data_IF_992498327310
#
_entry.id   IF_992498327310
#
_cell.length_a   1.000
_cell.length_b   1.000
_cell.length_c   1.000
_cell.angle_alpha   90.00
_cell.angle_beta   90.00
_cell.angle_gamma   90.00
#
_symmetry.space_group_name_H-M   'P 1'
#
loop_
_entity.id
_entity.type
_entity.pdbx_description
1 polymer ?
#
# COMPACT_ATOMS: atom_id res chain seq x y z
N UNK A 1 18.38 -9.96 23.68
CA UNK A 1 18.60 -8.74 23.76
C UNK A 1 18.39 -8.52 21.48
N UNK A 2 17.56 -7.94 21.42
CA UNK A 2 17.78 -7.68 19.80
C UNK A 2 19.14 -6.41 19.67
N UNK A 3 20.38 -7.18 18.86
CA UNK A 3 21.17 -6.53 18.38
C UNK A 3 20.83 -5.63 17.18
N UNK A 4 21.34 -4.47 17.21
CA UNK A 4 21.55 -3.61 15.85
C UNK A 4 22.85 -3.92 15.30
N UNK A 5 22.85 -4.77 14.20
CA UNK A 5 24.16 -5.04 13.36
C UNK A 5 25.40 -3.25 13.42
N UNK A 6 26.65 -3.95 13.96
CA UNK A 6 27.56 -2.92 13.48
C UNK A 6 27.75 -3.20 11.99
N UNK A 7 27.63 -2.07 11.63
CA UNK A 7 28.35 -1.64 9.82
C UNK A 7 30.13 -1.91 10.25
N UNK A 8 30.74 -2.59 9.21
CA UNK A 8 32.29 -3.01 9.14
C UNK A 8 32.91 -1.70 9.23
N UNK A 9 32.16 -0.62 7.84
CA UNK A 9 33.54 0.75 7.52
C UNK A 9 32.45 1.62 6.96
N UNK A 10 33.02 2.73 7.67
CA UNK A 10 32.53 4.00 7.64
C UNK A 10 31.70 4.13 6.64
N UNK A 11 32.12 3.85 5.11
CA UNK A 11 31.57 4.23 3.71
C UNK A 11 30.15 2.99 4.03
N UNK A 12 30.01 2.08 4.45
CA UNK A 12 28.73 1.55 4.79
C UNK A 12 27.81 2.06 6.16
N UNK A 13 28.48 2.76 6.80
CA UNK A 13 27.27 3.55 7.69
C UNK A 13 26.70 4.87 6.76
N UNK A 14 27.63 5.15 5.90
CA UNK A 14 26.84 6.44 5.59
C UNK A 14 26.11 5.77 4.20
N UNK A 15 25.85 4.98 3.59
CA UNK A 15 25.36 4.11 2.55
C UNK A 15 24.33 3.94 3.82
N UNK A 16 23.89 3.47 5.09
CA UNK A 16 22.87 2.96 5.72
C UNK A 16 21.94 4.16 6.07
N UNK A 17 22.86 5.45 6.29
CA UNK A 17 22.45 6.69 6.85
C UNK A 17 22.07 7.46 5.74
N UNK A 18 22.53 7.57 4.79
CA UNK A 18 21.45 7.99 3.24
C UNK A 18 20.51 7.09 3.21
N UNK A 19 20.62 5.91 2.81
CA UNK A 19 18.86 5.01 2.46
C UNK A 19 18.29 5.52 3.50
N UNK A 20 18.80 5.26 4.64
CA UNK A 20 17.56 5.65 5.76
C UNK A 20 17.03 6.80 5.98
N UNK A 21 17.51 7.86 5.77
CA UNK A 21 16.99 9.40 5.15
C UNK A 21 16.11 9.47 4.10
N UNK A 22 16.26 8.49 2.77
CA UNK A 22 15.51 8.42 1.60
C UNK A 22 14.08 7.39 2.03
N UNK A 23 14.34 6.67 2.66
CA UNK A 23 13.14 5.87 3.47
C UNK A 23 12.19 6.57 4.25
N UNK A 24 13.11 6.89 5.45
CA UNK A 24 11.91 7.62 6.27
C UNK A 24 11.12 8.56 5.29
N UNK A 25 12.10 9.49 4.44
CA UNK A 25 11.05 10.78 3.86
C UNK A 25 10.36 9.89 2.97
N UNK A 26 10.00 8.99 2.33
CA UNK A 26 9.10 7.90 1.91
C UNK A 26 7.91 7.87 2.47
N UNK A 27 8.41 7.34 3.68
CA UNK A 27 7.73 6.53 4.66
C UNK A 27 6.45 7.69 5.37
N UNK A 28 7.38 8.70 5.90
CA UNK A 28 6.78 9.87 6.41
C UNK A 28 5.20 9.87 5.32
N UNK A 29 6.15 10.57 3.99
CA UNK A 29 5.18 11.18 3.32
C UNK A 29 4.66 10.13 2.19
N UNK A 30 3.96 8.87 2.69
CA UNK A 30 3.78 7.92 1.96
C UNK A 30 2.12 8.33 1.04
N UNK A 31 1.42 8.99 1.73
CA UNK A 31 0.11 9.93 1.58
C UNK A 31 0.24 10.87 0.19
N UNK A 32 1.63 11.39 0.01
CA UNK A 32 2.03 12.22 -0.91
C UNK A 32 2.67 11.71 -2.47
N UNK A 33 3.20 10.99 -1.97
CA UNK A 33 3.63 9.85 -3.12
C UNK A 33 3.05 9.50 -4.50
N UNK A 34 3.34 10.09 -6.00
CA UNK A 34 2.87 9.64 -6.96
C UNK A 34 2.14 8.51 -6.78
N UNK A 35 0.62 8.13 -7.41
CA UNK A 35 0.14 7.17 -7.26
C UNK A 35 0.83 6.28 -8.41
N UNK A 36 0.70 4.17 -8.32
CA UNK A 36 1.54 3.49 -9.02
C UNK A 36 0.32 3.84 -10.09
N UNK A 37 1.23 3.40 -11.62
CA UNK A 37 -0.10 3.37 -12.94
C UNK A 37 -0.33 2.31 -13.24
N UNK A 38 -1.65 1.93 -12.46
CA UNK A 38 -2.40 0.71 -12.52
C UNK A 38 -3.60 0.73 -13.77
N UNK A 39 -3.58 -0.48 -14.09
CA UNK A 39 -4.52 -0.70 -15.59
C UNK A 39 -6.06 -1.01 -14.87
N UNK A 40 -7.10 0.32 -15.11
CA UNK A 40 -8.18 -0.47 -14.66
C UNK A 40 -8.90 -1.14 -16.12
N UNK A 41 -9.12 -2.40 -15.29
CA UNK A 41 -10.29 -3.67 -15.62
C UNK A 41 -11.88 -2.58 -16.16
N UNK A 42 -12.08 -2.50 -15.37
CA UNK A 42 -13.19 -1.40 -15.30
C UNK A 42 -13.18 -0.51 -14.24
N UNK A 43 -14.03 0.56 -14.23
CA UNK A 43 -14.33 1.73 -13.48
C UNK A 43 -13.22 2.60 -13.50
N UNK A 44 -12.53 3.16 -14.57
CA UNK A 44 -11.58 3.89 -15.28
C UNK A 44 -12.34 5.53 -15.38
N UNK A 45 -12.31 6.51 -14.81
CA UNK A 45 -12.57 7.67 -14.61
C UNK A 45 -11.99 8.84 -14.73
N UNK A 46 -10.53 8.28 -15.68
CA UNK A 46 -9.63 9.67 -15.84
C UNK A 46 -10.18 10.84 -17.10
N UNK A 47 -11.02 10.16 -17.73
CA UNK A 47 -11.68 10.89 -19.01
C UNK A 47 -12.88 11.56 -18.12
N UNK A 48 -13.87 10.69 -17.43
CA UNK A 48 -15.36 11.42 -17.11
C UNK A 48 -15.49 11.14 -15.38
N UNK A 49 -15.11 12.04 -14.83
CA UNK A 49 -15.65 12.13 -13.57
C UNK A 49 -16.93 11.06 -12.83
N UNK A 50 -17.05 10.50 -11.82
CA UNK A 50 -17.99 9.31 -11.65
C UNK A 50 -19.55 10.53 -11.38
N UNK A 51 -20.99 10.30 -11.65
CA UNK A 51 -21.97 11.49 -11.33
C UNK A 51 -22.32 10.97 -9.50
N UNK A 52 -21.94 10.30 -8.89
CA UNK A 52 -21.80 10.34 -7.73
C UNK A 52 -20.23 9.74 -7.08
N UNK A 53 -19.44 10.40 -6.61
CA UNK A 53 -18.21 10.10 -6.45
C UNK A 53 -17.94 9.12 -5.15
N UNK A 54 -18.68 9.46 -4.17
CA UNK A 54 -18.45 8.85 -2.84
C UNK A 54 -19.41 7.58 -2.61
N UNK A 55 -20.24 7.18 -3.48
CA UNK A 55 -20.70 5.93 -3.82
C UNK A 55 -19.88 4.88 -4.98
N UNK A 56 -19.52 5.79 -5.97
CA UNK A 56 -18.59 5.09 -6.86
C UNK A 56 -17.36 4.62 -6.26
N UNK A 57 -16.64 5.30 -5.41
CA UNK A 57 -15.04 5.11 -4.58
C UNK A 57 -15.43 4.54 -3.22
N UNK A 58 -17.01 4.71 -2.95
CA UNK A 58 -16.98 3.63 -1.33
C UNK A 58 -16.27 1.84 -1.91
N UNK A 59 -15.52 1.78 -0.64
CA UNK A 59 -14.58 0.47 -0.44
C UNK A 59 -15.46 -0.72 0.92
N UNK A 60 -16.10 -1.12 0.37
CA UNK A 60 -16.34 -2.28 1.07
C UNK A 60 -15.54 -3.65 1.81
N UNK A 61 -15.32 -4.07 1.34
CA UNK A 61 -13.42 -5.25 1.33
C UNK A 61 -13.29 -5.42 -0.04
N UNK A 62 -11.64 -4.95 -0.15
CA UNK A 62 -10.84 -4.70 -1.57
C UNK A 62 -10.38 -6.62 -1.20
N UNK A 63 -10.63 -7.07 -2.44
CA UNK A 63 -10.22 -8.35 -2.68
C UNK A 63 -9.30 -8.85 -3.91
N UNK A 64 -8.23 -9.80 -4.04
CA UNK A 64 -7.49 -10.22 -5.01
C UNK A 64 -8.92 -11.47 -6.07
N UNK A 65 -8.19 -11.07 -7.10
CA UNK A 65 -9.12 -12.05 -8.59
C UNK A 65 -8.49 -13.33 -7.91
N UNK A 66 -9.37 -14.19 -8.66
CA UNK A 66 -9.39 -15.97 -8.58
C UNK A 66 -9.98 -16.03 -7.71
N UNK A 67 -9.85 -17.69 -7.75
CA UNK A 67 -9.98 -18.81 -6.19
C UNK A 67 -9.37 -19.15 -5.09
N UNK A 68 -9.28 -19.24 -4.17
CA UNK A 68 -8.45 -19.72 -3.32
C UNK A 68 -8.48 -21.71 -3.37
N UNK A 69 -7.18 -21.95 -3.44
CA UNK A 69 -5.79 -20.97 -2.95
C UNK A 69 -4.71 -20.26 -4.28
N UNK A 70 -5.44 -20.51 -5.46
CA UNK A 70 -4.64 -19.66 -6.02
C UNK A 70 -5.36 -18.07 -6.77
N UNK A 71 -5.02 -17.39 -5.84
CA UNK A 71 -5.65 -16.30 -5.95
C UNK A 71 -4.42 -15.42 -7.12
N UNK A 72 -4.84 -14.58 -7.71
CA UNK A 72 -4.28 -13.61 -8.65
C UNK A 72 -3.92 -11.81 -7.88
N UNK A 73 -2.43 -12.37 -7.49
CA UNK A 73 -2.38 -10.87 -6.95
C UNK A 73 -2.16 -9.81 -7.40
N UNK A 74 -2.20 -10.02 -9.09
CA UNK A 74 -1.73 -8.91 -10.22
C UNK A 74 -2.81 -8.50 -10.16
N UNK A 75 -4.11 -8.45 -9.83
CA UNK A 75 -5.62 -7.85 -9.90
C UNK A 75 -6.20 -8.09 -8.40
N UNK A 76 -6.79 -6.76 -8.03
CA UNK A 76 -7.28 -6.40 -7.18
C UNK A 76 -8.75 -5.67 -7.55
N UNK A 77 -9.55 -6.73 -7.25
CA UNK A 77 -11.56 -6.19 -6.88
C UNK A 77 -11.40 -4.83 -5.94
N UNK A 78 -11.54 -3.79 -6.14
CA UNK A 78 -11.56 -2.94 -5.43
C UNK A 78 -13.06 -2.69 -4.39
N UNK A 79 -13.88 -2.72 -5.53
CA UNK A 79 -15.82 -3.34 -5.57
C UNK A 79 -16.10 -2.88 -6.09
N UNK A 80 -17.78 -3.14 -6.45
CA UNK A 80 -18.66 -3.71 -7.44
C UNK A 80 -18.14 -2.67 -8.75
N UNK A 81 -17.89 -1.66 -9.05
CA UNK A 81 -17.62 -0.49 -10.16
C UNK A 81 -15.87 -0.49 -10.36
N UNK A 82 -15.25 -0.88 -9.34
CA UNK A 82 -13.57 -0.70 -10.02
C UNK A 82 -12.95 -2.07 -9.91
N UNK A 83 -12.34 -2.36 -11.02
CA UNK A 83 -11.14 -3.59 -10.89
C UNK A 83 -10.04 -3.06 -11.55
N UNK A 84 -8.60 -3.12 -10.81
CA UNK A 84 -7.49 -2.53 -10.79
C UNK A 84 -6.78 -3.77 -11.37
N UNK A 85 -5.60 -3.89 -12.25
CA UNK A 85 -4.58 -5.19 -12.25
C UNK A 85 -3.59 -4.50 -12.96
N UNK A 86 -2.39 -5.13 -13.14
CA UNK A 86 -1.04 -4.76 -13.28
C UNK A 86 0.16 -3.98 -12.48
N UNK A 87 -0.54 -5.23 -10.83
CA UNK A 87 -0.04 -4.75 -10.08
C UNK A 87 1.38 -5.61 -9.90
N UNK A 88 2.56 -4.92 -9.85
CA UNK A 88 3.84 -5.94 -10.10
C UNK A 88 3.84 -6.98 -8.97
N UNK A 89 3.85 -8.10 -8.95
CA UNK A 89 4.14 -8.95 -7.56
C UNK A 89 5.23 -8.95 -6.78
N UNK A 90 6.56 -8.30 -7.17
CA UNK A 90 7.62 -6.93 -6.42
C UNK A 90 6.89 -6.16 -5.24
N UNK A 91 5.63 -5.69 -5.36
CA UNK A 91 5.22 -5.07 -4.52
C UNK A 91 4.54 -5.44 -3.67
N UNK A 92 4.33 -6.91 -2.94
CA UNK A 92 4.01 -7.49 -2.14
C UNK A 92 5.56 -7.86 -1.14
N UNK A 93 6.74 -8.12 -1.69
CA UNK A 93 7.87 -8.35 -1.03
C UNK A 93 8.09 -7.36 0.25
N UNK A 94 7.51 -5.87 -0.02
CA UNK A 94 7.76 -5.08 1.05
C UNK A 94 6.55 -5.84 2.36
N UNK A 95 7.43 -6.27 3.23
CA UNK A 95 6.94 -6.98 4.35
C UNK A 95 6.68 -6.28 5.84
N UNK A 96 5.84 -5.63 6.09
CA UNK A 96 5.31 -5.02 7.77
C UNK A 96 4.89 -5.55 8.67
N UNK A 97 5.73 -5.91 9.94
CA UNK A 97 5.02 -6.77 10.53
C UNK A 97 4.21 -7.76 10.19
N UNK A 98 5.28 -8.87 9.24
CA UNK A 98 4.61 -9.92 8.95
C UNK A 98 3.64 -10.20 7.97
N UNK A 99 3.38 -8.88 7.41
CA UNK A 99 2.16 -8.60 6.03
C UNK A 99 2.44 -7.56 5.04
N UNK A 100 2.33 -7.51 3.91
CA UNK A 100 2.73 -7.24 2.85
C UNK A 100 1.77 -6.08 3.15
N UNK A 101 2.77 -4.50 2.45
CA UNK A 101 1.66 -3.42 3.08
C UNK A 101 0.50 -3.08 2.18
N UNK A 102 0.66 -3.69 1.13
CA UNK A 102 -0.66 -3.56 0.46
C UNK A 102 -1.42 -4.47 0.80
N UNK A 103 -1.49 -5.57 1.70
CA UNK A 103 -2.70 -6.21 2.37
C UNK A 103 -3.16 -5.56 3.74
N UNK A 104 -2.38 -4.51 4.20
CA UNK A 104 -2.41 -3.77 5.51
C UNK A 104 -3.37 -2.39 5.33
N UNK A 105 -3.44 -2.36 3.55
CA UNK A 105 -4.32 -1.34 2.89
C UNK A 105 -6.02 -2.06 2.84
N UNK A 106 -5.54 -2.92 2.26
CA UNK A 106 -6.90 -4.31 1.65
C UNK A 106 -7.68 -4.55 3.09
N UNK A 107 -6.77 -4.76 4.24
CA UNK A 107 -7.76 -4.80 5.18
C UNK A 107 -8.12 -3.72 6.30
N UNK A 108 -7.65 -2.90 6.11
CA UNK A 108 -7.85 -1.29 6.71
C UNK A 108 -8.98 -0.25 6.42
N UNK A 109 -8.87 -0.16 5.01
CA UNK A 109 -9.56 0.26 4.06
C UNK A 109 -10.93 -0.50 4.22
N UNK A 110 -11.61 -0.67 4.85
CA UNK A 110 -12.67 -1.44 4.37
C UNK A 110 -13.96 -1.21 5.30
N UNK A 111 -15.45 -1.42 4.87
CA UNK A 111 -16.01 -1.51 6.26
C UNK A 111 -16.43 -2.63 7.39
N UNK A 112 -16.01 -2.24 8.48
CA UNK A 112 -16.27 -3.65 9.71
C UNK A 112 -17.03 -2.67 10.14
N UNK A 113 -17.82 -3.90 11.35
CA UNK A 113 -18.59 -3.91 12.19
C UNK A 113 -17.77 -4.68 13.89
N UNK A 114 -17.66 -4.27 14.92
CA UNK A 114 -17.01 -4.86 15.93
C UNK A 114 -18.23 -5.68 16.53
N UNK A 115 -18.12 -7.01 16.53
CA UNK A 115 -19.29 -7.76 16.95
C UNK A 115 -19.57 -7.32 18.40
N UNK A 116 -18.62 -7.23 19.19
CA UNK A 116 -18.88 -6.97 20.85
C UNK A 116 -19.71 -5.74 21.21
N UNK A 117 -19.26 -4.75 20.42
CA UNK A 117 -19.99 -3.12 20.65
C UNK A 117 -21.01 -2.91 19.71
N UNK A 118 -20.92 -3.52 18.25
CA UNK A 118 -21.83 -3.07 17.74
C UNK A 118 -21.12 -1.90 16.40
N UNK A 119 -20.28 -1.19 17.13
CA UNK A 119 -19.81 0.32 16.87
C UNK A 119 -18.71 -0.19 14.81
N UNK A 120 -19.49 0.54 14.14
CA UNK A 120 -19.14 0.45 12.57
C UNK A 120 -18.00 1.58 12.50
N UNK A 121 -16.59 0.65 12.12
CA UNK A 121 -15.88 1.34 12.07
C UNK A 121 -15.79 1.61 9.78
N UNK A 122 -16.21 2.45 9.59
CA UNK A 122 -16.03 3.02 8.17
C UNK A 122 -15.51 3.87 7.46
N UNK A 123 -13.68 3.50 6.76
CA UNK A 123 -12.94 3.92 5.97
C UNK A 123 -13.50 5.07 5.45
N UNK A 124 -14.07 5.03 4.86
CA UNK A 124 -14.58 5.81 3.56
C UNK A 124 -15.32 7.31 4.31
N UNK A 125 -15.44 7.12 5.57
CA UNK A 125 -15.51 8.56 6.28
C UNK A 125 -14.65 9.70 6.40
N UNK A 126 -13.48 8.95 6.86
CA UNK A 126 -11.60 9.65 6.94
C UNK A 126 -11.97 10.30 5.54
N UNK A 127 -11.59 9.22 4.26
CA UNK A 127 -12.02 9.95 2.82
C UNK A 127 -12.81 11.41 2.81
N UNK A 128 -13.74 11.24 3.07
CA UNK A 128 -15.43 12.06 3.15
C UNK A 128 -15.12 13.43 4.25
N UNK A 129 -14.81 12.64 5.31
CA UNK A 129 -15.09 13.86 6.34
C UNK A 129 -13.84 14.60 6.93
N UNK A 130 -12.79 13.84 6.47
CA UNK A 130 -11.50 14.50 6.74
C UNK A 130 -10.63 14.85 5.97
N UNK A 131 -10.62 14.05 5.09
CA UNK A 131 -9.57 14.44 3.32
C UNK A 131 -10.25 14.96 2.56
N UNK A 132 -11.56 15.58 2.64
CA UNK A 132 -12.44 15.36 1.12
C UNK A 132 -12.08 14.81 0.03
N UNK A 133 -11.55 13.92 -0.36
CA UNK A 133 -11.40 13.12 -1.57
C UNK A 133 -12.41 12.20 -1.49
N UNK A 134 -13.62 11.51 -2.14
CA UNK A 134 -13.53 9.93 -2.08
C UNK A 134 -12.71 8.81 -2.95
N UNK A 135 -11.75 9.62 -3.58
CA UNK A 135 -11.10 8.74 -4.59
C UNK A 135 -9.62 8.25 -3.29
N UNK A 136 -9.63 8.86 -2.35
CA UNK A 136 -8.33 8.83 -1.11
C UNK A 136 -8.11 7.44 -1.17
N UNK A 137 -8.99 6.23 -0.61
CA UNK A 137 -8.68 5.14 -0.06
C UNK A 137 -7.93 4.23 -1.84
N UNK A 138 -8.76 4.22 -2.94
CA UNK A 138 -8.12 4.21 -3.85
C UNK A 138 -6.45 4.89 -4.33
N UNK A 139 -6.36 5.85 -3.91
CA UNK A 139 -5.09 6.02 -4.19
C UNK A 139 -4.39 6.00 -3.19
N UNK A 140 -4.85 5.97 -1.78
CA UNK A 140 -3.80 5.11 -1.16
C UNK A 140 -3.18 3.52 -1.14
N UNK A 141 -4.01 3.18 -1.68
CA UNK A 141 -3.17 1.59 -2.81
C UNK A 141 -2.67 1.67 -3.72
N UNK A 142 -2.88 3.04 -4.61
CA UNK A 142 -2.12 3.01 -5.54
C UNK A 142 -0.59 3.43 -5.64
N UNK A 143 -1.01 4.45 -4.04
CA UNK A 143 0.65 4.96 -3.57
C UNK A 143 1.36 3.83 -2.69
N UNK A 144 0.59 2.98 -2.10
CA UNK A 144 1.28 1.78 -1.62
C UNK A 144 2.72 1.23 -2.56
N UNK A 145 1.48 1.00 -3.52
CA UNK A 145 2.40 -0.21 -4.61
C UNK A 145 3.45 0.19 -4.69
N UNK A 146 3.55 2.09 -5.51
CA UNK A 146 4.82 2.61 -5.54
C UNK A 146 5.50 2.93 -4.04
N UNK A 147 5.19 3.38 -2.99
CA UNK A 147 5.94 3.22 -2.01
C UNK A 147 6.62 1.36 -1.65
N UNK A 148 6.08 0.11 -1.75
CA UNK A 148 6.70 -0.34 -2.11
C UNK A 148 7.85 -0.80 -2.89
N UNK A 149 7.76 -0.50 -4.09
CA UNK A 149 8.52 -0.62 -5.07
C UNK A 149 9.93 0.05 -5.05
N UNK A 150 9.87 1.43 -4.34
CA UNK A 150 10.47 2.11 -4.16
C UNK A 150 11.70 1.70 -2.93
N UNK A 151 11.04 1.54 -1.62
CA UNK A 151 11.61 0.91 -0.73
C UNK A 151 12.14 -0.71 -1.00
N UNK A 152 11.54 -1.33 -1.84
CA UNK A 152 12.71 -2.80 -2.02
C UNK A 152 13.70 -2.55 -2.97
N UNK A 153 13.56 -1.51 -3.90
CA UNK A 153 14.93 -1.12 -4.72
C UNK A 153 15.67 -0.01 -3.67
N UNK A 154 15.18 0.69 -2.37
CA UNK A 154 16.59 1.02 -1.78
C UNK A 154 16.87 -0.07 -0.60
N UNK A 155 16.02 -1.11 -0.37
CA UNK A 155 16.73 -1.83 0.65
C UNK A 155 17.59 -2.90 -0.40
N UNK A 156 17.80 -3.29 -1.85
CA UNK A 156 18.43 -4.03 -2.45
C UNK A 156 19.39 -3.52 -2.74
N UNK A 157 19.68 -2.39 -2.85
CA UNK A 157 20.63 -1.30 -2.98
C UNK A 157 21.51 -1.44 -1.78
N UNK A 158 21.38 -1.86 -0.71
CA UNK A 158 21.94 -1.79 0.50
C UNK A 158 23.64 -2.70 0.70
N UNK A 159 24.18 -2.07 1.36
CA UNK A 159 25.72 -2.94 1.16
C UNK A 159 25.05 -3.85 2.09
N UNK A 160 25.88 -4.92 1.91
CA UNK A 160 25.60 -6.68 2.84
C UNK A 160 25.93 -5.85 4.86
N UNK A 161 25.35 -6.36 5.36
CA UNK A 161 25.87 -6.44 6.66
C UNK A 161 26.29 -7.47 6.75
N UNK A 162 27.64 -8.22 6.64
CA UNK A 162 28.97 -8.84 6.51
C UNK A 162 28.43 -10.06 7.64
N UNK A 163 28.73 -11.04 7.81
CA UNK A 163 28.41 -12.33 8.69
C UNK A 163 27.79 -11.81 10.40
N UNK A 164 26.38 -11.71 10.50
CA UNK A 164 25.64 -11.81 11.55
C UNK A 164 26.21 -12.47 12.79
N UNK A 165 27.14 -13.50 12.46
CA UNK A 165 27.82 -14.42 13.52
C UNK A 165 28.37 -14.05 15.07
#
# INVERSE_FOLDING_TARGET
MPRIPRVKAADDFWAFSKAGRVLAALHVNYEQVEPYPVTFIRGDTSLVPPPDPERFYRVEQMKFAGKRPKLDRSTVIYNASITISGIPLEAYDYVVNGKPALEWVMERQCVKTDKASGIVNDANRYAIETVGDPVYPLRLFQRIITVSLETMKIVKALPALGDLS
#
